data_IF_710845244783
#
_entry.id   IF_710845244783
#
_cell.length_a   1.000
_cell.length_b   1.000
_cell.length_c   1.000
_cell.angle_alpha   90.00
_cell.angle_beta   90.00
_cell.angle_gamma   90.00
#
_symmetry.space_group_name_H-M   'P 1'
#
loop_
_entity.id
_entity.type
_entity.pdbx_description
1 polymer ?
#
# COMPACT_ATOMS: atom_id res chain seq x y z
N UNK A 1 19.33 -11.60 -16.39
CA UNK A 1 18.96 -11.22 -14.86
C UNK A 1 18.00 -12.65 -14.73
N UNK A 2 18.26 -12.80 -13.25
CA UNK A 2 17.20 -13.76 -12.83
C UNK A 2 15.70 -13.03 -12.58
N UNK A 3 14.71 -13.93 -12.54
CA UNK A 3 13.33 -13.86 -11.99
C UNK A 3 12.88 -14.27 -11.68
N UNK A 4 11.13 -14.03 -11.00
CA UNK A 4 10.16 -15.42 -10.65
C UNK A 4 9.01 -14.84 -11.45
N UNK A 5 8.26 -15.81 -12.21
CA UNK A 5 7.98 -15.73 -13.19
C UNK A 5 6.16 -16.15 -12.94
N UNK A 6 5.46 -15.67 -13.02
CA UNK A 6 3.86 -16.36 -12.99
C UNK A 6 3.54 -16.28 -14.75
N UNK A 7 3.90 -17.59 -14.92
CA UNK A 7 3.40 -17.84 -15.98
C UNK A 7 1.91 -18.27 -16.72
N UNK A 8 1.17 -18.60 -15.75
CA UNK A 8 -0.28 -18.97 -16.11
C UNK A 8 -0.90 -18.56 -14.39
N UNK A 9 -2.44 -18.26 -14.41
CA UNK A 9 -3.25 -17.93 -12.96
C UNK A 9 -3.00 -19.52 -12.50
N UNK A 10 -3.04 -19.92 -11.13
CA UNK A 10 -3.05 -21.15 -10.37
C UNK A 10 -1.55 -21.94 -10.43
N UNK A 11 -0.69 -21.58 -11.07
CA UNK A 11 0.67 -22.27 -10.91
C UNK A 11 1.71 -21.37 -10.23
N UNK A 12 2.59 -22.49 -9.60
CA UNK A 12 3.83 -21.92 -8.67
C UNK A 12 4.48 -20.91 -10.07
N UNK A 13 5.19 -19.79 -8.93
CA UNK A 13 6.19 -18.89 -10.25
C UNK A 13 7.21 -20.01 -10.17
N UNK A 14 8.01 -19.88 -11.40
CA UNK A 14 8.76 -20.43 -12.23
C UNK A 14 9.88 -18.93 -11.70
N UNK A 15 11.24 -19.67 -11.52
CA UNK A 15 12.66 -19.03 -11.12
C UNK A 15 13.16 -19.37 -12.83
N UNK A 16 13.25 -17.98 -13.62
CA UNK A 16 13.76 -18.05 -15.00
C UNK A 16 15.32 -17.13 -14.73
N UNK A 17 15.69 -17.95 -15.88
CA UNK A 17 17.02 -16.64 -16.59
C UNK A 17 16.13 -15.59 -17.47
N UNK A 18 16.17 -14.29 -17.73
CA UNK A 18 15.54 -13.44 -18.82
C UNK A 18 16.48 -12.81 -18.84
N UNK A 19 16.50 -12.21 -20.22
CA UNK A 19 17.70 -10.86 -20.96
C UNK A 19 17.55 -9.61 -19.59
N UNK A 20 18.55 -8.92 -19.88
CA UNK A 20 18.41 -7.62 -18.64
C UNK A 20 17.64 -6.93 -19.75
N UNK A 21 16.54 -6.23 -19.09
CA UNK A 21 16.30 -5.26 -19.09
C UNK A 21 16.71 -4.11 -20.74
N UNK A 22 16.19 -3.55 -21.51
CA UNK A 22 16.94 -2.51 -22.37
C UNK A 22 16.07 -1.01 -21.55
N UNK A 23 17.58 -0.30 -21.63
CA UNK A 23 16.61 1.33 -21.59
C UNK A 23 16.46 1.68 -22.72
N UNK A 24 15.63 2.91 -22.70
CA UNK A 24 14.82 3.54 -23.08
C UNK A 24 14.81 5.05 -23.12
N UNK A 25 14.74 5.81 -23.54
CA UNK A 25 14.57 8.06 -23.31
C UNK A 25 13.39 7.51 -22.04
N UNK A 26 13.67 8.40 -21.34
CA UNK A 26 12.28 8.61 -20.35
C UNK A 26 12.57 7.55 -18.73
N UNK A 27 13.26 6.20 -19.28
CA UNK A 27 13.15 5.26 -18.40
C UNK A 27 14.51 5.27 -17.35
N UNK A 28 14.54 4.86 -16.69
CA UNK A 28 15.61 3.60 -15.64
C UNK A 28 15.64 2.83 -15.85
N UNK A 29 16.67 1.70 -15.37
CA UNK A 29 16.85 0.44 -14.58
C UNK A 29 17.81 0.97 -13.28
N UNK A 30 16.93 -0.38 -12.19
CA UNK A 30 17.37 -0.12 -10.90
C UNK A 30 17.43 -1.27 -10.72
N UNK A 31 18.77 -1.81 -9.95
CA UNK A 31 18.89 -3.10 -9.29
C UNK A 31 18.21 -2.94 -8.42
N UNK A 32 17.66 -4.34 -7.95
CA UNK A 32 16.44 -4.43 -6.66
C UNK A 32 17.57 -4.78 -5.59
N UNK A 33 17.35 -4.28 -5.06
CA UNK A 33 17.42 -4.68 -3.47
C UNK A 33 16.08 -5.42 -2.61
N UNK A 34 15.24 -4.42 -2.12
CA UNK A 34 14.34 -5.65 -1.67
C UNK A 34 13.02 -5.34 -2.77
N UNK A 35 12.06 -6.23 -2.57
CA UNK A 35 10.73 -5.85 -2.95
C UNK A 35 9.71 -6.21 -1.85
N UNK A 36 8.61 -6.12 -2.06
CA UNK A 36 7.57 -6.44 -1.26
C UNK A 36 6.75 -7.22 -1.42
N UNK A 37 6.14 -8.70 -0.58
CA UNK A 37 5.03 -9.13 -1.14
C UNK A 37 3.97 -9.01 -0.07
N UNK A 38 2.67 -9.22 -1.48
CA UNK A 38 1.59 -8.70 -0.87
C UNK A 38 0.83 -9.73 0.05
N UNK A 39 0.01 -9.18 0.99
CA UNK A 39 -0.56 -10.71 1.91
C UNK A 39 -1.50 -11.73 0.95
N UNK A 40 -2.47 -10.67 0.44
CA UNK A 40 -3.09 -11.34 -0.64
C UNK A 40 -2.20 -11.70 -2.02
N UNK A 41 -1.33 -11.82 -2.64
CA UNK A 41 -0.39 -12.17 -3.60
C UNK A 41 -1.35 -13.68 -4.27
N UNK A 42 -1.27 -14.12 -2.86
CA UNK A 42 -1.96 -15.62 -3.73
C UNK A 42 -2.59 -15.54 -3.99
N UNK A 43 -3.97 -14.68 -4.10
CA UNK A 43 -5.35 -14.55 -4.69
C UNK A 43 -4.86 -14.05 -5.87
N UNK A 44 -4.37 -13.31 -5.78
CA UNK A 44 -3.64 -12.82 -6.99
C UNK A 44 -3.59 -13.41 -8.72
N UNK A 45 -2.45 -14.29 -8.57
CA UNK A 45 -2.06 -15.54 -8.63
C UNK A 45 -2.42 -17.02 -8.87
N UNK A 46 -3.47 -16.97 -8.31
CA UNK A 46 -4.70 -17.69 -8.52
C UNK A 46 -5.50 -17.31 -9.36
N UNK A 47 -5.84 -16.10 -9.25
CA UNK A 47 -6.92 -15.50 -10.07
C UNK A 47 -8.23 -15.49 -9.44
N UNK A 48 -8.33 -16.05 -7.87
CA UNK A 48 -9.07 -15.52 -7.39
C UNK A 48 -9.57 -13.64 -7.44
N UNK A 49 -8.78 -13.01 -6.78
CA UNK A 49 -8.55 -12.17 -6.99
C UNK A 49 -8.85 -11.35 -8.65
N UNK A 50 -9.80 -11.06 -8.75
CA UNK A 50 -10.00 -10.53 -10.38
C UNK A 50 -9.37 -9.48 -10.75
N UNK A 51 -8.31 -9.18 -10.50
CA UNK A 51 -7.03 -8.43 -10.98
C UNK A 51 -6.87 -8.81 -12.82
N UNK A 52 -7.43 -7.11 -13.18
CA UNK A 52 -6.97 -7.03 -14.54
C UNK A 52 -5.14 -7.21 -14.73
N UNK A 53 -4.79 -7.90 -15.34
CA UNK A 53 -3.49 -8.16 -15.71
C UNK A 53 -3.15 -9.18 -16.96
N UNK A 54 -1.86 -9.12 -17.73
CA UNK A 54 -2.03 -10.34 -18.55
C UNK A 54 -0.53 -10.70 -17.97
N UNK A 55 -0.61 -12.48 -18.67
CA UNK A 55 0.04 -13.28 -18.05
C UNK A 55 1.29 -13.74 -19.60
N UNK A 56 2.01 -14.61 -19.63
CA UNK A 56 3.19 -14.08 -18.31
C UNK A 56 3.89 -12.91 -18.07
N UNK A 57 3.85 -12.85 -16.46
CA UNK A 57 4.82 -11.55 -15.78
C UNK A 57 5.65 -11.83 -14.96
N UNK A 58 6.66 -11.12 -14.53
CA UNK A 58 7.20 -10.80 -12.99
C UNK A 58 6.23 -10.16 -11.72
N UNK A 59 6.01 -10.69 -11.37
CA UNK A 59 5.44 -9.74 -10.27
C UNK A 59 6.19 -8.70 -9.14
N UNK A 60 5.76 -8.05 -8.01
CA UNK A 60 6.27 -7.28 -7.36
C UNK A 60 6.16 -5.65 -7.66
N UNK A 61 4.93 -5.52 -6.83
CA UNK A 61 4.41 -3.98 -7.17
C UNK A 61 5.26 -3.08 -6.45
N UNK A 62 6.38 -2.28 -6.88
CA UNK A 62 8.04 -1.83 -5.80
C UNK A 62 8.51 -2.23 -5.70
N UNK A 63 9.57 -1.43 -5.12
CA UNK A 63 11.19 -1.81 -4.69
C UNK A 63 11.69 -1.27 -4.04
N UNK A 64 12.76 -1.35 -3.42
CA UNK A 64 14.01 -0.23 -3.17
C UNK A 64 15.35 -0.96 -3.82
N UNK A 65 15.64 -0.07 -4.39
CA UNK A 65 17.10 -0.08 -5.35
C UNK A 65 18.04 0.77 -5.65
N UNK A 66 19.05 0.74 -6.30
CA UNK A 66 20.10 1.38 -6.38
C UNK A 66 19.86 1.47 -7.91
N UNK A 67 19.71 2.90 -8.29
CA UNK A 67 19.58 3.10 -10.13
C UNK A 67 21.06 2.40 -10.61
N UNK A 68 20.92 1.94 -11.65
CA UNK A 68 21.89 1.14 -12.56
C UNK A 68 21.88 2.16 -13.30
N UNK A 69 20.87 2.62 -14.13
CA UNK A 69 21.11 2.98 -15.66
C UNK A 69 19.85 4.23 -15.72
N UNK A 70 20.38 5.41 -16.44
CA UNK A 70 19.24 6.54 -16.63
C UNK A 70 19.50 6.92 -18.12
N UNK A 71 17.87 6.87 -18.50
CA UNK A 71 17.80 7.50 -20.25
C UNK A 71 18.52 8.79 -20.30
N UNK A 72 18.68 8.75 -21.53
CA UNK A 72 19.99 10.29 -22.20
C UNK A 72 19.13 11.40 -21.43
N UNK A 73 17.31 11.51 -21.01
CA UNK A 73 16.87 12.82 -20.63
C UNK A 73 16.62 12.44 -19.15
N UNK A 74 17.39 12.32 -18.25
CA UNK A 74 17.56 12.16 -16.98
C UNK A 74 18.24 13.32 -16.88
N UNK A 75 18.15 14.18 -15.71
CA UNK A 75 18.69 15.32 -15.17
C UNK A 75 19.45 15.03 -13.85
N UNK A 76 18.51 14.40 -13.24
CA UNK A 76 18.14 14.25 -11.34
C UNK A 76 18.93 12.78 -11.18
N UNK A 77 18.53 11.49 -11.49
CA UNK A 77 18.72 10.46 -11.17
C UNK A 77 20.39 10.49 -11.77
N UNK A 78 21.25 9.58 -10.92
CA UNK A 78 22.82 9.16 -10.97
C UNK A 78 22.55 7.75 -10.89
N UNK A 79 23.19 6.62 -11.34
CA UNK A 79 23.78 5.30 -11.29
C UNK A 79 24.33 6.09 -9.45
N UNK A 80 23.79 4.49 -8.64
CA UNK A 80 24.02 4.60 -7.38
C UNK A 80 23.27 4.92 -6.64
N UNK A 81 22.08 5.78 -7.02
CA UNK A 81 21.51 6.58 -5.71
C UNK A 81 20.46 5.59 -5.61
N UNK A 82 19.65 5.62 -4.41
CA UNK A 82 18.62 5.15 -3.82
C UNK A 82 17.82 5.59 -4.14
N UNK A 83 16.86 4.68 -4.91
CA UNK A 83 15.32 5.25 -5.28
C UNK A 83 14.04 4.34 -4.46
N UNK A 84 13.58 4.63 -4.37
CA UNK A 84 11.69 3.61 -3.99
C UNK A 84 11.60 3.69 -5.78
N UNK A 85 11.30 2.45 -6.18
CA UNK A 85 10.44 2.57 -7.43
C UNK A 85 8.86 2.42 -7.07
N UNK A 86 8.68 3.05 -7.53
CA UNK A 86 7.06 3.43 -7.25
C UNK A 86 6.16 2.94 -8.40
N UNK A 87 5.48 1.66 -8.29
CA UNK A 87 4.68 0.65 -9.00
C UNK A 87 3.30 1.19 -9.70
N UNK A 88 3.17 2.61 -9.09
CA UNK A 88 1.62 3.32 -9.89
C UNK A 88 1.91 4.18 -11.14
N UNK A 89 2.50 3.05 -12.23
CA UNK A 89 2.89 3.80 -13.52
C UNK A 89 1.52 4.50 -14.14
N UNK A 90 2.15 5.82 -14.72
CA UNK A 90 1.08 6.68 -15.13
C UNK A 90 0.87 6.84 -16.56
N UNK A 91 0.06 7.50 -17.53
CA UNK A 91 -0.25 7.52 -18.99
C UNK A 91 0.69 9.13 -19.02
N UNK A 92 1.77 9.11 -19.83
CA UNK A 92 2.40 10.50 -20.27
C UNK A 92 1.79 11.31 -21.51
N UNK A 93 0.63 10.81 -21.86
CA UNK A 93 0.20 11.80 -22.57
C UNK A 93 -0.92 13.33 -22.26
N UNK A 94 -0.37 13.53 -20.86
CA UNK A 94 -0.98 14.68 -20.06
C UNK A 94 -2.51 14.48 -20.24
N UNK A 95 -3.28 13.91 -20.26
CA UNK A 95 -4.32 13.28 -20.03
C UNK A 95 -5.23 13.89 -18.81
N UNK A 96 -6.15 14.12 -18.56
CA UNK A 96 -6.89 14.76 -17.59
C UNK A 96 -6.91 13.80 -16.35
N UNK A 97 -7.63 12.64 -17.14
CA UNK A 97 -7.85 11.47 -16.19
C UNK A 97 -6.73 10.57 -16.43
N UNK A 98 -5.28 10.49 -16.24
CA UNK A 98 -4.53 9.69 -16.78
C UNK A 98 -4.77 7.68 -16.22
N UNK A 99 -4.62 7.08 -16.95
CA UNK A 99 -4.49 5.41 -16.94
C UNK A 99 -3.71 5.33 -15.93
N UNK A 100 -3.88 4.59 -15.48
CA UNK A 100 -2.94 3.69 -14.36
C UNK A 100 -2.74 2.69 -14.31
N UNK A 101 -1.65 2.21 -14.21
CA UNK A 101 -0.61 1.01 -14.05
C UNK A 101 -0.18 0.08 -12.45
N UNK A 102 -0.36 -0.44 -11.98
CA UNK A 102 0.62 -0.63 -10.82
C UNK A 102 1.78 -2.13 -11.16
N UNK A 103 2.45 -1.58 -11.27
CA UNK A 103 3.90 -2.35 -12.67
C UNK A 103 3.77 -3.59 -11.82
N UNK A 104 3.72 -5.32 -12.10
CA UNK A 104 3.97 -5.99 -11.17
C UNK A 104 2.78 -6.25 -10.95
N UNK A 105 2.03 -6.22 -10.74
CA UNK A 105 0.66 -6.14 -10.03
C UNK A 105 -0.71 -6.15 -11.27
N UNK A 106 -1.55 -5.17 -10.96
CA UNK A 106 -2.95 -5.20 -11.85
C UNK A 106 -2.75 -3.58 -12.74
N UNK A 107 -3.86 -3.51 -13.74
CA UNK A 107 -4.00 -1.87 -14.68
C UNK A 107 -5.69 -1.78 -13.71
N UNK A 108 -5.77 -0.68 -13.68
CA UNK A 108 -7.35 -0.01 -13.84
C UNK A 108 -7.69 0.31 -14.73
N UNK A 109 -7.30 -0.03 -15.68
CA UNK A 109 -8.57 -0.06 -17.07
C UNK A 109 -7.57 -1.03 -18.35
N UNK A 110 -8.40 -0.83 -19.13
CA UNK A 110 -7.96 -0.79 -20.59
C UNK A 110 -6.41 -0.09 -20.87
N UNK A 111 -6.70 1.50 -20.92
CA UNK A 111 -5.65 1.83 -20.85
C UNK A 111 -4.57 1.76 -19.81
N UNK A 112 -4.69 1.08 -18.47
CA UNK A 112 -3.90 0.53 -17.74
C UNK A 112 -3.18 -0.43 -18.06
N UNK A 113 -4.14 -1.54 -19.07
CA UNK A 113 -3.32 -2.41 -19.43
C UNK A 113 -2.26 -2.60 -20.78
N UNK A 114 -2.36 -1.41 -21.31
CA UNK A 114 -1.17 -0.77 -22.38
C UNK A 114 -0.49 -0.86 -21.93
N UNK A 115 -0.41 0.37 -20.81
CA UNK A 115 0.68 0.77 -20.02
C UNK A 115 1.59 -0.62 -19.65
N UNK A 116 0.92 -1.15 -18.95
CA UNK A 116 1.58 -2.64 -18.28
C UNK A 116 2.08 -3.42 -19.33
N UNK A 117 1.85 -3.49 -20.87
CA UNK A 117 2.18 -4.32 -21.91
C UNK A 117 3.76 -3.89 -22.05
N UNK A 118 3.94 -2.52 -21.43
CA UNK A 118 5.12 -1.23 -22.12
C UNK A 118 6.12 -1.65 -20.77
N UNK A 119 5.37 -1.48 -19.50
CA UNK A 119 5.96 -1.46 -18.02
C UNK A 119 5.69 -2.94 -17.68
N UNK A 120 5.50 -3.72 -17.89
CA UNK A 120 5.67 -5.30 -18.18
C UNK A 120 5.59 -5.92 -16.88
N UNK A 121 7.03 -5.89 -16.57
CA UNK A 121 7.57 -6.63 -15.41
C UNK A 121 7.96 -6.03 -14.16
N UNK A 122 7.26 -6.52 -13.17
CA UNK A 122 7.84 -5.81 -11.36
C UNK A 122 8.94 -6.34 -10.86
N UNK A 123 8.75 -6.30 -9.96
CA UNK A 123 10.46 -6.08 -9.14
C UNK A 123 10.92 -7.57 -8.41
N UNK A 124 10.35 -8.99 -8.91
CA UNK A 124 10.73 -9.97 -7.92
C UNK A 124 11.50 -10.33 -9.33
N UNK A 125 12.62 -9.78 -9.27
CA UNK A 125 14.08 -9.86 -10.35
C UNK A 125 15.25 -9.40 -10.24
N UNK A 126 15.95 -9.54 -10.54
CA UNK A 126 17.41 -8.72 -9.92
C UNK A 126 17.43 -7.11 -10.29
N UNK A 127 17.01 -7.22 -11.43
CA UNK A 127 16.45 -6.02 -12.21
C UNK A 127 15.35 -5.08 -12.19
N UNK A 128 14.70 -4.21 -12.36
CA UNK A 128 13.80 -3.69 -12.98
C UNK A 128 13.70 -2.01 -13.82
N UNK A 129 12.85 -2.54 -14.51
CA UNK A 129 12.97 -1.11 -15.83
C UNK A 129 11.25 -0.49 -15.49
N UNK A 130 12.13 0.82 -15.38
CA UNK A 130 10.50 1.82 -15.01
C UNK A 130 10.33 3.32 -15.21
N UNK A 131 9.52 4.08 -15.12
CA UNK A 131 9.38 5.63 -15.97
C UNK A 131 10.73 6.16 -15.06
N UNK A 132 11.32 7.05 -15.56
CA UNK A 132 12.41 8.24 -14.74
C UNK A 132 11.34 8.56 -13.12
N UNK A 133 9.92 9.25 -13.36
CA UNK A 133 9.31 9.92 -12.46
C UNK A 133 8.85 9.00 -11.50
N UNK A 134 9.14 7.69 -11.96
CA UNK A 134 8.28 6.50 -11.15
C UNK A 134 9.85 6.19 -9.89
N UNK A 135 11.08 6.35 -10.28
CA UNK A 135 12.38 6.62 -9.33
C UNK A 135 12.41 7.28 -8.35
N UNK A 136 11.98 7.74 -7.37
CA UNK A 136 11.82 8.31 -6.34
C UNK A 136 12.60 8.12 -5.25
N UNK A 137 13.80 9.31 -5.25
CA UNK A 137 15.08 9.27 -4.71
C UNK A 137 14.69 9.16 -2.97
N UNK A 138 15.46 8.38 -2.37
CA UNK A 138 15.22 8.41 -1.07
C UNK A 138 15.94 8.92 0.14
N UNK A 139 17.48 9.27 -0.91
CA UNK A 139 18.56 9.82 -0.16
C UNK A 139 19.35 8.69 0.36
N UNK A 140 20.64 9.07 1.03
CA UNK A 140 21.74 7.77 1.49
C UNK A 140 20.99 6.73 2.83
N UNK A 141 21.09 6.04 2.27
CA UNK A 141 20.50 4.12 3.15
C UNK A 141 21.44 3.42 3.21
N UNK A 142 22.22 3.09 4.28
CA UNK A 142 22.58 1.66 4.54
C UNK A 142 22.03 0.49 3.50
N UNK A 143 22.62 -0.62 2.91
CA UNK A 143 22.49 -1.64 2.27
C UNK A 143 21.37 -2.42 2.81
N UNK A 144 21.56 -2.80 4.47
CA UNK A 144 20.85 -3.58 5.57
C UNK A 144 19.24 -2.77 5.68
N UNK A 145 19.10 -1.34 5.48
CA UNK A 145 18.39 -1.33 5.73
C UNK A 145 17.21 -1.07 4.71
N UNK A 146 17.48 -1.85 3.47
CA UNK A 146 16.69 -1.60 2.46
C UNK A 146 15.05 -2.01 2.49
N UNK A 147 15.41 -3.24 3.22
CA UNK A 147 14.01 -3.68 3.70
C UNK A 147 13.64 -3.06 3.95
N UNK A 148 13.40 -2.59 5.17
CA UNK A 148 12.02 -1.27 6.24
C UNK A 148 12.01 -0.30 5.49
N UNK A 149 13.10 0.60 4.26
CA UNK A 149 12.04 1.02 3.22
C UNK A 149 11.45 0.78 2.40
N UNK A 150 10.66 -0.58 1.69
CA UNK A 150 9.82 -0.85 1.33
C UNK A 150 8.35 -1.01 2.06
N UNK A 151 8.60 -0.50 3.48
CA UNK A 151 7.52 0.51 4.32
C UNK A 151 6.72 1.41 3.32
N UNK A 152 7.22 1.88 2.67
CA UNK A 152 7.07 3.00 2.06
C UNK A 152 5.60 2.31 0.64
N UNK A 153 5.75 1.29 -0.27
CA UNK A 153 4.66 0.76 -0.68
C UNK A 153 3.68 0.36 0.25
N UNK A 154 3.51 0.13 1.52
CA UNK A 154 2.11 -0.17 2.87
C UNK A 154 1.64 1.50 2.97
N UNK A 155 2.85 2.31 3.49
CA UNK A 155 2.43 3.35 4.28
C UNK A 155 2.25 5.02 2.91
N UNK A 156 2.40 4.09 2.13
CA UNK A 156 1.65 5.27 0.45
C UNK A 156 0.13 4.93 0.24
N UNK A 157 -0.65 4.21 0.83
CA UNK A 157 -1.97 3.81 0.12
C UNK A 157 -2.52 4.74 1.06
N UNK A 158 -2.73 4.22 2.56
CA UNK A 158 -3.50 5.60 3.31
C UNK A 158 -2.71 6.95 3.27
N UNK A 159 -1.28 7.14 3.29
CA UNK A 159 -0.93 8.27 2.40
C UNK A 159 -2.03 9.42 1.38
N UNK A 160 -2.44 9.04 0.92
CA UNK A 160 -2.74 9.22 -0.62
C UNK A 160 -4.50 9.56 -0.26
N UNK A 161 -5.06 8.51 0.45
CA UNK A 161 -6.05 8.70 1.29
C UNK A 161 -6.13 9.85 2.40
N UNK A 162 -5.41 9.95 3.21
CA UNK A 162 -5.21 11.20 4.30
C UNK A 162 -5.06 13.06 3.33
N UNK A 163 -4.48 12.53 2.37
CA UNK A 163 -4.03 13.87 1.04
C UNK A 163 -5.44 14.09 0.10
N UNK A 164 -6.32 13.20 0.09
CA UNK A 164 -7.25 13.22 -0.66
C UNK A 164 -8.52 13.66 0.55
N UNK A 165 -8.09 13.44 1.81
CA UNK A 165 -9.35 13.57 2.85
C UNK A 165 -8.76 15.26 2.91
N UNK A 166 -7.92 16.13 2.36
CA UNK A 166 -7.06 17.04 3.45
C UNK A 166 -7.27 17.20 4.55
N UNK A 167 -6.57 15.82 5.48
CA UNK A 167 -6.21 15.69 6.99
C UNK A 167 -5.55 17.33 7.35
N UNK A 168 -5.97 17.95 8.56
CA UNK A 168 -5.40 18.52 9.18
C UNK A 168 -4.88 18.51 10.03
N UNK A 169 -3.65 18.96 10.68
CA UNK A 169 -3.02 19.00 11.98
C UNK A 169 -4.31 19.07 13.09
N UNK A 170 -3.82 18.21 14.38
CA UNK A 170 -5.29 18.79 15.33
C UNK A 170 -6.42 17.98 15.14
N UNK A 171 -7.17 17.44 13.93
CA UNK A 171 -8.12 16.65 13.45
C UNK A 171 -7.96 15.30 14.70
N UNK A 172 -9.24 14.38 14.48
CA UNK A 172 -9.26 13.24 15.11
C UNK A 172 -10.04 12.54 13.82
N UNK A 173 -8.82 11.08 13.70
CA UNK A 173 -9.09 10.69 12.55
C UNK A 173 -9.69 9.16 13.02
N UNK A 174 -10.74 8.95 12.24
CA UNK A 174 -11.07 6.94 12.48
C UNK A 174 -10.88 6.29 11.12
N UNK A 175 -10.16 5.03 11.42
CA UNK A 175 -9.64 4.36 10.57
C UNK A 175 -10.45 2.94 10.81
N UNK A 176 -11.11 2.96 9.73
CA UNK A 176 -11.52 1.18 9.52
C UNK A 176 -11.29 0.79 8.76
N UNK A 177 -10.67 -0.54 10.03
CA UNK A 177 -9.78 -1.54 9.56
C UNK A 177 -8.50 -1.73 9.81
N UNK A 178 -8.51 -0.82 10.95
CA UNK A 178 -6.96 -0.81 11.25
C UNK A 178 -6.05 -1.88 12.05
N UNK A 179 -6.45 -3.01 11.85
CA UNK A 179 -6.15 -3.72 12.52
C UNK A 179 -5.30 -5.20 11.02
N UNK A 180 -5.36 -4.53 10.06
CA UNK A 180 -4.48 -5.11 8.66
C UNK A 180 -3.17 -4.59 8.14
N UNK A 181 -2.44 -4.61 7.39
CA UNK A 181 -1.09 -3.68 6.92
C UNK A 181 -1.77 -2.63 6.64
N UNK A 182 -2.18 -2.33 5.77
CA UNK A 182 -2.45 -1.10 5.15
C UNK A 182 -3.53 -0.21 6.43
N UNK A 183 -4.36 -0.57 7.24
CA UNK A 183 -4.69 0.01 8.22
C UNK A 183 -3.70 0.28 9.56
N UNK A 184 -2.97 -0.29 9.75
CA UNK A 184 -1.83 -0.23 11.15
C UNK A 184 -1.10 0.91 10.55
N UNK A 185 -0.68 1.17 9.08
CA UNK A 185 0.18 2.10 8.31
C UNK A 185 -0.67 3.49 8.04
N UNK A 186 -1.92 3.33 8.37
CA UNK A 186 -2.80 4.28 8.44
C UNK A 186 -2.38 5.20 9.35
N UNK A 187 -2.92 4.19 10.82
CA UNK A 187 -2.51 4.68 12.07
C UNK A 187 -1.49 5.49 12.00
N UNK A 188 -0.37 5.32 11.59
CA UNK A 188 0.91 5.88 11.87
C UNK A 188 0.93 6.89 11.18
N UNK A 189 0.40 7.41 9.83
CA UNK A 189 0.53 8.10 9.00
C UNK A 189 -0.30 9.01 9.18
N UNK A 190 -1.16 8.88 9.92
CA UNK A 190 -2.41 9.86 10.73
C UNK A 190 -1.74 10.67 11.58
N UNK A 191 -1.05 10.28 12.28
CA UNK A 191 -0.44 10.58 13.34
C UNK A 191 0.52 11.18 13.17
N UNK A 192 1.47 10.99 12.28
CA UNK A 192 3.12 11.88 11.70
C UNK A 192 2.32 12.96 10.92
N UNK A 193 1.10 12.96 10.27
CA UNK A 193 0.67 14.37 9.26
C UNK A 193 -0.12 14.78 10.70
N UNK A 194 0.09 14.53 11.73
CA UNK A 194 -0.36 15.81 12.89
C UNK A 194 -1.65 15.87 13.64
N UNK A 195 -2.68 14.38 13.13
CA UNK A 195 -4.22 14.10 13.75
C UNK A 195 -3.30 14.06 15.43
N UNK A 196 -4.84 14.73 16.00
CA UNK A 196 -4.99 14.87 17.54
C UNK A 196 -4.87 13.50 17.82
N UNK A 197 -5.97 12.40 17.74
CA UNK A 197 -5.96 11.12 17.80
C UNK A 197 -7.15 10.48 16.94
N UNK A 198 -6.53 9.19 16.88
CA UNK A 198 -6.85 7.88 15.63
C UNK A 198 -8.13 7.10 16.32
N UNK A 199 -9.22 6.61 15.90
CA UNK A 199 -9.97 5.73 16.14
C UNK A 199 -9.58 4.59 15.72
N UNK A 200 -9.00 3.56 15.87
CA UNK A 200 -8.81 2.12 15.42
C UNK A 200 -9.74 1.08 15.53
N UNK A 201 -10.77 1.23 14.42
CA UNK A 201 -11.45 0.25 14.54
C UNK A 201 -11.15 -1.61 13.80
N UNK A 202 -11.44 -2.70 14.21
CA UNK A 202 -11.11 -4.10 13.59
C UNK A 202 -11.75 -4.84 14.33
N UNK A 203 -11.82 -6.15 13.90
CA UNK A 203 -11.82 -7.30 14.42
C UNK A 203 -10.81 -8.61 15.58
N UNK A 204 -9.62 -7.91 15.55
CA UNK A 204 -8.69 -8.60 16.34
C UNK A 204 -8.17 -7.62 17.47
N UNK A 205 -8.58 -7.70 18.67
CA UNK A 205 -8.17 -7.57 19.50
C UNK A 205 -7.33 -7.47 20.32
N UNK A 206 -6.40 -8.56 20.11
CA UNK A 206 -4.83 -8.12 20.11
C UNK A 206 -4.24 -7.94 19.16
N UNK A 207 -4.60 -7.20 17.91
CA UNK A 207 -3.92 -6.23 16.61
C UNK A 207 -4.27 -4.79 17.61
N UNK A 208 -5.55 -4.20 17.80
CA UNK A 208 -5.56 -3.38 18.19
C UNK A 208 -4.84 -3.31 19.65
N UNK A 209 -5.06 -4.16 20.50
CA UNK A 209 -4.36 -3.72 21.78
C UNK A 209 -2.88 -3.29 21.41
N UNK A 210 -1.76 -4.22 20.23
CA UNK A 210 -0.78 -3.84 19.80
C UNK A 210 -0.76 -2.58 19.46
N UNK A 211 -1.47 -1.97 18.74
CA UNK A 211 -1.43 -0.29 18.03
C UNK A 211 -1.72 0.41 19.44
N UNK A 212 -2.45 0.27 20.40
CA UNK A 212 -2.68 1.15 21.45
C UNK A 212 -0.98 1.11 22.15
N UNK A 213 -0.40 0.04 22.33
CA UNK A 213 0.68 -0.14 22.87
C UNK A 213 1.73 0.60 22.34
N UNK A 214 1.66 0.55 21.14
CA UNK A 214 2.85 1.63 20.23
C UNK A 214 2.41 2.98 19.92
N UNK A 215 1.28 3.06 20.01
CA UNK A 215 1.34 4.64 20.08
C UNK A 215 0.38 5.75 21.23
N UNK A 216 0.20 4.81 22.48
CA UNK A 216 -0.25 5.26 23.03
C UNK A 216 -1.84 6.06 23.36
N UNK A 217 -1.93 6.80 24.04
CA UNK A 217 -2.88 7.74 24.38
C UNK A 217 -3.58 8.22 23.29
N UNK A 218 -2.77 8.40 21.93
CA UNK A 218 -3.60 8.55 20.81
C UNK A 218 -3.86 8.04 20.13
N UNK A 219 -3.99 6.75 20.38
CA UNK A 219 -5.15 5.64 19.79
C UNK A 219 -6.15 4.77 20.36
N UNK A 220 -7.36 5.05 20.64
CA UNK A 220 -7.87 4.80 20.91
C UNK A 220 -8.73 3.23 20.14
N UNK A 221 -8.57 2.27 20.80
CA UNK A 221 -9.29 1.19 19.96
C UNK A 221 -10.88 0.70 20.25
N UNK A 222 -11.07 0.33 19.40
CA UNK A 222 -12.89 0.03 18.88
C UNK A 222 -12.65 -1.46 18.52
N UNK A 223 -13.22 -2.89 19.11
CA UNK A 223 -13.40 -3.65 18.85
C UNK A 223 -14.90 -3.85 18.22
N UNK A 224 -14.96 -4.44 16.53
CA UNK A 224 -16.14 -4.24 15.73
C UNK A 224 -16.37 -5.66 16.12
N UNK A 225 -17.98 -5.78 16.43
CA UNK A 225 -18.96 -7.16 17.00
C UNK A 225 -19.81 -7.38 15.62
N UNK A 226 -20.05 -6.12 14.92
CA UNK A 226 -20.97 -6.53 13.37
C UNK A 226 -22.16 -6.22 13.90
N UNK A 227 -22.91 -5.48 14.76
CA UNK A 227 -23.85 -4.55 15.30
C UNK A 227 -23.73 -3.04 15.05
N UNK A 228 -24.27 -2.69 14.29
CA UNK A 228 -23.83 -0.86 13.32
C UNK A 228 -24.47 -0.52 14.47
N UNK A 229 -25.52 -0.28 15.04
CA UNK A 229 -25.66 0.56 16.26
C UNK A 229 -24.97 0.56 17.46
N UNK A 230 -24.62 -0.17 18.01
CA UNK A 230 -23.66 -0.79 18.88
C UNK A 230 -22.41 -0.36 18.92
N UNK A 231 -21.41 -0.83 17.80
CA UNK A 231 -20.34 -0.44 17.32
C UNK A 231 -20.36 1.10 16.92
N UNK A 232 -21.21 1.61 16.12
CA UNK A 232 -21.50 3.01 16.28
C UNK A 232 -21.23 3.81 17.45
N UNK A 233 -22.32 3.50 18.33
CA UNK A 233 -22.19 4.29 19.67
C UNK A 233 -20.81 3.73 20.51
N UNK A 234 -19.96 2.72 20.86
CA UNK A 234 -18.65 2.31 20.49
C UNK A 234 -17.61 3.40 20.58
N UNK A 235 -17.51 3.50 18.93
CA UNK A 235 -16.88 4.47 18.32
C UNK A 235 -16.84 6.06 19.00
N UNK A 236 -19.09 6.54 18.98
CA UNK A 236 -18.64 7.80 19.16
C UNK A 236 -18.39 7.99 20.88
N UNK A 237 -18.35 6.51 21.61
CA UNK A 237 -18.15 6.92 23.45
C UNK A 237 -16.51 7.05 23.76
N UNK A 238 -15.91 6.37 22.79
CA UNK A 238 -14.08 6.92 22.96
C UNK A 238 -13.45 7.93 22.26
N UNK A 239 -14.74 8.48 21.34
CA UNK A 239 -13.84 9.69 20.34
C UNK A 239 -13.58 10.93 21.45
N UNK A 240 -12.29 11.22 21.59
CA UNK A 240 -11.66 12.47 22.11
C UNK A 240 -12.86 13.49 22.21
N UNK A 241 -13.28 13.47 20.93
CA UNK A 241 -14.39 14.90 20.29
C UNK A 241 -14.58 14.49 18.52
N UNK A 242 -15.59 15.59 18.53
CA UNK A 242 -15.82 15.35 16.89
C UNK A 242 -15.27 14.92 16.02
N UNK A 243 -15.61 13.20 14.97
CA UNK A 243 -14.46 12.74 14.12
C UNK A 243 -14.41 13.27 12.58
N UNK A 244 -13.43 13.93 12.67
CA UNK A 244 -13.14 15.17 11.37
C UNK A 244 -13.46 13.91 10.03
N UNK A 245 -12.83 13.32 10.10
CA UNK A 245 -12.05 12.47 8.81
C UNK A 245 -12.14 10.99 9.53
N UNK A 246 -12.81 10.39 8.20
CA UNK A 246 -13.03 8.88 8.22
C UNK A 246 -11.94 8.36 7.14
N UNK A 247 -11.15 7.16 7.10
CA UNK A 247 -10.46 6.41 6.28
C UNK A 247 -11.08 4.93 6.41
N UNK A 248 -11.70 4.47 5.22
CA UNK A 248 -12.06 3.28 5.05
C UNK A 248 -11.43 2.33 4.46
N UNK A 249 -10.69 1.23 5.09
CA UNK A 249 -9.36 0.44 4.01
C UNK A 249 -9.76 -1.21 4.38
N UNK A 250 -11.02 -1.33 4.13
CA UNK A 250 -11.66 -2.85 4.61
C UNK A 250 -11.67 -3.63 3.84
N UNK A 251 -10.75 -4.62 3.96
CA UNK A 251 -10.77 -5.80 2.96
C UNK A 251 -11.75 -6.62 1.79
N UNK A 252 -11.62 -6.85 0.85
CA UNK A 252 -12.97 -7.32 0.27
C UNK A 252 -13.70 -8.16 0.65
N UNK A 253 -13.80 -8.71 1.60
CA UNK A 253 -14.40 -9.71 2.35
C UNK A 253 -15.07 -9.18 3.33
N UNK A 254 -14.98 -7.97 3.78
CA UNK A 254 -15.91 -7.45 5.07
C UNK A 254 -17.32 -6.41 4.00
N UNK A 255 -18.23 -6.63 5.33
CA UNK A 255 -19.50 -5.77 4.43
C UNK A 255 -19.89 -4.45 4.49
N UNK A 256 -20.43 -4.62 3.62
CA UNK A 256 -20.55 -2.79 3.37
C UNK A 256 -21.27 -1.75 4.79
N UNK A 257 -22.39 -2.65 5.52
CA UNK A 257 -22.67 -2.52 6.86
C UNK A 257 -21.73 -1.94 7.78
N UNK A 258 -20.64 -2.63 7.37
CA UNK A 258 -19.17 -2.19 8.86
C UNK A 258 -18.55 -0.57 7.58
N UNK A 259 -18.36 -0.70 6.54
CA UNK A 259 -17.77 0.59 6.22
C UNK A 259 -19.61 1.51 6.57
N UNK A 260 -20.43 1.88 6.23
CA UNK A 260 -21.61 2.61 6.83
C UNK A 260 -21.63 3.02 8.22
N UNK A 261 -21.40 1.92 9.37
CA UNK A 261 -21.30 2.09 10.61
C UNK A 261 -19.80 2.93 10.76
N UNK A 262 -19.01 3.01 10.14
CA UNK A 262 -17.73 3.90 9.76
C UNK A 262 -18.06 5.66 9.66
N UNK A 263 -18.72 5.49 8.60
CA UNK A 263 -19.13 6.89 7.74
C UNK A 263 -19.99 7.61 8.44
N UNK A 264 -21.16 6.77 9.01
CA UNK A 264 -22.29 7.56 9.92
C UNK A 264 -21.88 8.17 11.52
N UNK A 265 -20.42 7.94 11.65
CA UNK A 265 -19.74 8.28 12.86
C UNK A 265 -19.13 9.30 12.88
N UNK A 266 -18.96 9.91 11.02
CA UNK A 266 -18.35 11.39 11.50
C UNK A 266 -19.32 12.40 11.43
N UNK A 267 -18.64 13.47 11.97
CA UNK A 267 -19.26 14.65 12.40
C UNK A 267 -19.99 15.68 11.27
N UNK A 268 -21.13 16.32 11.44
CA UNK A 268 -21.23 17.17 10.32
C UNK A 268 -20.40 18.10 9.60
N UNK A 269 -20.06 18.20 8.17
CA UNK A 269 -19.07 18.67 7.71
C UNK A 269 -17.47 17.47 7.54
N UNK A 270 -18.02 16.78 8.05
CA UNK A 270 -16.66 15.67 8.12
C UNK A 270 -16.45 15.21 6.38
N UNK A 271 -15.36 14.40 6.93
CA UNK A 271 -14.90 13.81 5.40
C UNK A 271 -14.63 12.44 5.97
N UNK A 272 -14.92 11.60 4.39
CA UNK A 272 -15.01 10.32 4.33
C UNK A 272 -14.13 10.04 3.03
N UNK A 273 -13.14 8.90 2.90
CA UNK A 273 -12.21 8.07 2.59
C UNK A 273 -12.55 6.89 1.82
N UNK A 274 -13.05 6.68 1.12
CA UNK A 274 -13.05 5.21 0.54
C UNK A 274 -11.98 3.97 -0.02
N UNK A 275 -11.23 4.11 0.44
CA UNK A 275 -9.68 3.06 -0.11
C UNK A 275 -10.15 1.56 -0.08
N UNK A 276 -11.05 0.89 0.16
CA UNK A 276 -10.99 -0.33 0.98
C UNK A 276 -11.97 -1.37 -0.79
N UNK A 277 -11.62 -2.50 -0.10
CA UNK A 277 -12.01 -3.36 -1.04
C UNK A 277 -13.32 -3.85 -0.93
N UNK A 278 -14.16 -3.49 -0.70
CA UNK A 278 -15.40 -3.92 -0.10
C UNK A 278 -16.88 -3.70 -1.21
N UNK A 279 -17.32 -5.00 -1.36
CA UNK A 279 -17.62 -5.08 -2.74
C UNK A 279 -17.15 -5.90 -3.98
N UNK A 280 -15.73 -5.97 -3.82
CA UNK A 280 -15.01 -6.01 -4.74
C UNK A 280 -14.95 -7.79 -5.19
N UNK A 281 -15.56 -8.47 -3.97
CA UNK A 281 -16.04 -9.97 -4.15
C UNK A 281 -17.15 -9.99 -4.23
N UNK A 282 -17.88 -9.07 -4.63
CA UNK A 282 -19.38 -9.27 -4.67
C UNK A 282 -20.25 -8.87 -3.41
N UNK A 283 -21.51 -8.83 -3.17
CA UNK A 283 -22.36 -8.32 -1.88
C UNK A 283 -23.10 -7.52 -2.13
N UNK A 284 -23.73 -6.91 -1.12
CA UNK A 284 -24.58 -5.57 -1.03
C UNK A 284 -23.57 -4.37 -1.74
N UNK A 285 -24.16 -3.22 -1.94
CA UNK A 285 -24.00 -1.97 -2.13
C UNK A 285 -24.13 -1.30 -1.05
N UNK A 286 -23.13 -0.24 -0.94
CA UNK A 286 -23.28 0.82 0.08
C UNK A 286 -24.17 1.53 -0.13
N UNK A 287 -24.92 1.51 0.82
CA UNK A 287 -26.35 2.53 1.26
C UNK A 287 -25.94 3.22 2.34
N UNK A 288 -26.30 4.49 1.83
CA UNK A 288 -26.12 5.52 2.78
C UNK A 288 -27.28 6.91 2.76
N UNK A 289 -27.79 6.91 4.21
CA UNK A 289 -29.45 7.78 3.78
C UNK A 289 -28.90 9.06 3.21
N UNK A 290 -29.76 9.61 2.31
CA UNK A 290 -29.11 10.56 1.11
C UNK A 290 -29.81 12.26 2.18
N UNK A 291 -30.52 12.10 2.76
CA UNK A 291 -31.35 12.88 3.72
C UNK A 291 -30.21 13.56 4.99
N UNK A 292 -29.61 12.36 5.43
CA UNK A 292 -28.38 12.43 6.48
C UNK A 292 -27.23 12.90 5.52
N UNK A 293 -26.63 12.96 5.03
CA UNK A 293 -25.60 13.18 3.98
C UNK A 293 -25.32 14.67 3.71
N UNK A 294 -26.91 14.99 3.20
CA UNK A 294 -27.28 16.18 2.61
C UNK A 294 -27.26 17.43 3.70
N UNK A 295 -28.02 16.81 4.89
CA UNK A 295 -28.57 17.85 6.13
C UNK A 295 -27.07 18.02 6.55
N UNK A 296 -26.11 17.27 7.19
CA UNK A 296 -24.82 17.37 7.66
C UNK A 296 -23.49 17.71 6.65
N UNK A 297 -23.84 17.98 5.74
CA UNK A 297 -22.39 18.49 4.58
C UNK A 297 -21.58 17.93 4.66
N UNK A 298 -22.06 15.95 4.57
CA UNK A 298 -20.73 14.97 4.43
C UNK A 298 -19.57 14.79 3.32
N UNK A 299 -18.93 14.97 2.91
CA UNK A 299 -17.90 14.90 1.92
C UNK A 299 -17.26 13.42 1.80
N UNK A 300 -18.22 12.46 1.11
CA UNK A 300 -17.89 11.19 0.25
C UNK A 300 -16.78 11.09 -0.82
N UNK A 301 -15.55 10.62 -0.68
CA UNK A 301 -14.19 10.41 -1.75
C UNK A 301 -13.68 8.93 -2.02
N UNK A 302 -13.95 8.27 -3.26
CA UNK A 302 -13.52 7.10 -3.35
C UNK A 302 -11.82 7.78 -3.64
N UNK A 303 -10.91 6.93 -3.56
CA UNK A 303 -9.34 7.40 -3.49
C UNK A 303 -8.94 5.82 -4.35
N UNK A 304 -8.58 5.52 -5.27
CA UNK A 304 -7.35 4.72 -5.62
C UNK A 304 -5.89 5.38 -5.59
N UNK A 305 -4.79 4.68 -5.06
CA UNK A 305 -3.54 5.17 -5.11
C UNK A 305 -3.32 6.29 -4.17
N UNK A 306 -2.11 7.29 -4.94
CA UNK A 306 -1.75 8.53 -4.34
C UNK A 306 -1.23 9.20 -5.17
N UNK A 307 -1.12 10.45 -5.12
CA UNK A 307 -0.87 10.85 -5.71
C UNK A 307 1.05 11.28 -6.28
N UNK A 308 1.24 11.79 -7.70
CA UNK A 308 2.81 11.58 -7.88
C UNK A 308 4.10 12.20 -7.12
N UNK A 309 3.51 13.21 -6.04
CA UNK A 309 4.52 13.66 -5.01
C UNK A 309 4.43 12.81 -3.90
N UNK A 310 3.76 12.17 -3.68
CA UNK A 310 3.54 11.48 -1.94
C UNK A 310 4.59 10.53 -1.78
N UNK A 311 5.24 10.16 -3.03
CA UNK A 311 6.25 8.69 -1.95
C UNK A 311 7.49 10.16 -1.76
N UNK A 312 7.95 11.12 -2.34
CA UNK A 312 8.50 12.24 -1.99
C UNK A 312 8.55 12.98 -0.82
N UNK A 313 6.84 13.08 -0.53
CA UNK A 313 6.72 13.82 1.02
C UNK A 313 7.04 13.06 1.30
N UNK A 314 6.43 11.26 1.91
CA UNK A 314 6.78 10.04 2.36
C UNK A 314 8.01 9.84 2.89
N UNK A 315 9.04 10.16 2.19
CA UNK A 315 10.20 10.01 2.61
C UNK A 315 10.76 11.38 3.12
N UNK A 316 10.19 12.40 3.02
CA UNK A 316 10.13 13.39 4.18
C UNK A 316 9.59 12.78 5.30
N UNK A 317 8.67 12.49 5.62
CA UNK A 317 8.28 12.17 7.24
C UNK A 317 9.26 11.19 7.98
N UNK A 318 9.10 10.07 6.86
CA UNK A 318 10.62 9.00 7.42
C UNK A 318 11.82 9.68 8.05
N UNK A 319 12.15 10.58 7.30
CA UNK A 319 13.50 11.25 7.21
C UNK A 319 13.65 12.09 8.37
N UNK A 320 12.38 12.83 8.49
CA UNK A 320 12.28 13.83 9.66
C UNK A 320 12.08 12.81 11.48
N UNK A 321 11.99 11.17 11.36
CA UNK A 321 11.73 11.09 12.37
C UNK A 321 10.32 10.59 12.34
N UNK A 322 9.09 11.31 11.90
CA UNK A 322 7.97 11.36 12.46
C UNK A 322 6.99 10.01 11.63
N UNK A 323 7.81 8.95 11.11
CA UNK A 323 7.62 7.84 10.80
C UNK A 323 8.57 6.69 11.10
N UNK A 324 8.64 5.93 12.03
CA UNK A 324 9.65 5.34 12.30
C UNK A 324 9.31 3.79 11.96
N UNK A 325 10.34 3.37 10.98
CA UNK A 325 10.33 2.01 10.07
C UNK A 325 11.18 0.87 11.10
N UNK A 326 11.42 1.11 12.20
CA UNK A 326 11.68 0.01 13.17
C UNK A 326 10.38 -0.83 13.53
N UNK A 327 9.24 0.03 13.50
CA UNK A 327 7.59 -0.08 14.16
C UNK A 327 7.55 -1.62 13.14
N UNK A 328 8.32 -2.00 11.65
CA UNK A 328 8.11 -3.24 10.85
C UNK A 328 8.71 -4.00 11.38
N UNK A 329 8.51 -5.28 11.63
CA UNK A 329 9.04 -6.71 11.29
C UNK A 329 9.24 -7.36 9.95
N UNK A 330 10.56 -7.84 9.79
CA UNK A 330 10.45 -8.35 8.35
C UNK A 330 11.13 -9.86 8.37
N UNK A 331 10.18 -10.55 7.38
CA UNK A 331 10.87 -11.41 7.40
C UNK A 331 11.50 -11.35 5.95
N UNK A 332 12.79 -11.97 5.45
CA UNK A 332 12.84 -11.48 3.88
C UNK A 332 13.39 -13.17 3.37
N UNK A 333 13.17 -13.10 2.10
CA UNK A 333 13.31 -14.44 1.64
C UNK A 333 14.63 -13.95 0.06
N UNK A 334 14.81 -15.20 -0.23
CA UNK A 334 15.85 -14.82 -1.64
C UNK A 334 14.68 -15.34 -2.67
N UNK A 335 15.47 -14.81 -3.83
CA UNK A 335 13.97 -14.99 -4.91
C UNK A 335 14.10 -16.31 -5.31
N UNK A 336 14.83 -17.36 -5.04
CA UNK A 336 14.73 -19.16 -5.34
C UNK A 336 13.41 -19.29 -4.59
N UNK A 337 13.11 -18.23 -2.82
CA UNK A 337 12.17 -18.65 -2.03
C UNK A 337 10.80 -17.77 -2.20
N UNK A 338 11.18 -17.45 -3.70
CA UNK A 338 9.36 -16.56 -3.50
C UNK A 338 7.71 -16.89 -3.86
N UNK A 339 7.84 -18.38 -3.95
CA UNK A 339 6.74 -19.58 -3.77
C UNK A 339 6.50 -19.31 -2.21
N UNK A 340 7.21 -19.71 -1.35
CA UNK A 340 7.51 -19.80 0.33
C UNK A 340 6.92 -18.21 0.85
N UNK A 341 7.96 -17.24 0.09
CA UNK A 341 7.23 -15.84 0.32
C UNK A 341 5.79 -15.33 0.51
N UNK A 342 5.47 -15.56 -0.83
CA UNK A 342 4.05 -15.57 -0.80
C UNK A 342 2.95 -16.70 0.07
N UNK A 343 3.52 -17.74 0.29
CA UNK A 343 2.68 -18.38 1.33
C UNK A 343 2.71 -18.03 2.93
N UNK A 344 4.35 -17.39 3.18
CA UNK A 344 4.93 -16.69 4.39
C UNK A 344 3.56 -15.14 4.51
N UNK A 345 3.42 -14.51 3.40
CA UNK A 345 2.77 -13.41 3.47
C UNK A 345 1.30 -13.41 3.66
N UNK A 346 0.54 -14.62 3.20
CA UNK A 346 -0.55 -15.16 3.49
C UNK A 346 -1.20 -15.48 4.84
N UNK A 347 0.11 -16.35 5.43
CA UNK A 347 -0.46 -16.53 6.66
C UNK A 347 0.07 -15.50 8.09
N UNK A 348 0.83 -14.68 7.35
CA UNK A 348 1.37 -14.13 8.54
C UNK A 348 1.30 -12.40 8.18
N UNK A 349 0.75 -12.31 7.40
CA UNK A 349 0.13 -10.80 7.05
C UNK A 349 -0.32 -9.75 8.54
N UNK A 350 -0.44 -8.75 8.81
CA UNK A 350 -1.07 -8.02 10.05
C UNK A 350 -0.09 -6.66 10.38
N UNK A 351 -1.05 -6.14 11.27
CA UNK A 351 -0.37 -4.74 11.85
C UNK A 351 1.43 -5.13 11.31
N UNK A 352 2.09 -4.10 10.67
CA UNK A 352 3.40 -3.64 10.81
C UNK A 352 4.24 -4.91 10.43
N UNK A 353 3.70 -5.75 9.49
CA UNK A 353 4.26 -6.85 9.43
C UNK A 353 4.74 -6.75 7.78
N UNK A 354 5.91 -7.60 7.27
CA UNK A 354 6.03 -7.20 5.99
C UNK A 354 6.84 -8.60 5.58
N UNK A 355 6.81 -9.51 4.28
CA UNK A 355 7.61 -10.50 4.06
C UNK A 355 8.05 -9.77 2.57
N UNK A 356 8.91 -9.75 2.21
CA UNK A 356 10.18 -9.11 1.25
C UNK A 356 10.81 -10.29 0.63
N UNK A 357 10.87 -10.02 -0.92
CA UNK A 357 11.72 -10.35 -1.22
C UNK A 357 13.04 -9.97 -1.69
N UNK A 358 14.57 -10.58 -1.44
CA UNK A 358 15.79 -9.62 -1.53
C UNK A 358 16.33 -10.41 -3.00
N UNK A 359 16.33 -9.76 -3.98
CA UNK A 359 16.85 -11.03 -5.18
C UNK A 359 18.40 -11.24 -5.46
N UNK A 360 19.29 -10.62 -4.54
CA UNK A 360 20.12 -10.81 -4.62
C UNK A 360 20.97 -11.84 -2.80
N UNK A 361 20.01 -11.95 -2.49
CA UNK A 361 20.42 -13.07 -1.34
C UNK A 361 20.31 -14.39 -1.55
N UNK A 362 21.54 -15.74 -2.34
CA UNK A 362 21.40 -16.63 -2.69
C UNK A 362 21.19 -17.54 -1.24
N UNK A 363 20.34 -17.90 -1.16
CA UNK A 363 20.01 -19.21 -0.96
C UNK A 363 19.99 -19.63 0.90
N UNK A 364 19.34 -18.52 1.34
CA UNK A 364 19.61 -18.13 2.84
C UNK A 364 18.03 -18.62 3.25
N UNK A 365 17.88 -19.66 4.44
CA UNK A 365 16.78 -19.70 5.12
C UNK A 365 15.75 -18.36 5.07
N UNK A 366 14.39 -18.48 5.49
CA UNK A 366 13.94 -17.14 6.08
C UNK A 366 14.43 -16.52 7.41
N UNK A 367 15.15 -14.96 7.43
CA UNK A 367 15.31 -14.31 8.28
C UNK A 367 14.53 -13.10 8.34
N UNK A 368 14.16 -13.81 9.57
CA UNK A 368 13.16 -13.07 10.63
C UNK A 368 13.72 -11.51 11.36
N UNK A 369 13.55 -10.43 10.89
CA UNK A 369 14.74 -9.47 11.55
C UNK A 369 13.65 -8.38 12.10
N UNK A 370 13.52 -7.96 13.66
CA UNK A 370 13.07 -6.76 14.17
C UNK A 370 13.34 -5.56 14.29
#
# INVERSE_FOLDING_TARGET
MKAAVLNRFGSPLAIETRPDPLLGTGEVIVDVAASRVLAYANEVFSGERKYLLELPMVPGPGAIGRVRATGPDATRLRPGDWVYCDPAVRSRDNALSPDIALQGLTAGSEGGLRLQRYFHDGAWAEQMRLPTENAVPIGDIDEKDAGRWCALGTLLVPYGGFLAAQLQAGEIVLVNGATGSFGSAAVAVALAMGAQGVIATGRNEQALAELTRRFGARVRAVPMRGHEADDRARILQVAPGPIDCVLDILPPAADAAQVRTAVMAVRPYGRVVLMGGVGMAGGAGLDLPYPWMMRNCITLRGQWMYPPHAATLMAGLIRAGLIDLDHFEIAAFGLDHANEAVAHAAAHGGPFRMTLIEPRQAGSLPEVRR
#
